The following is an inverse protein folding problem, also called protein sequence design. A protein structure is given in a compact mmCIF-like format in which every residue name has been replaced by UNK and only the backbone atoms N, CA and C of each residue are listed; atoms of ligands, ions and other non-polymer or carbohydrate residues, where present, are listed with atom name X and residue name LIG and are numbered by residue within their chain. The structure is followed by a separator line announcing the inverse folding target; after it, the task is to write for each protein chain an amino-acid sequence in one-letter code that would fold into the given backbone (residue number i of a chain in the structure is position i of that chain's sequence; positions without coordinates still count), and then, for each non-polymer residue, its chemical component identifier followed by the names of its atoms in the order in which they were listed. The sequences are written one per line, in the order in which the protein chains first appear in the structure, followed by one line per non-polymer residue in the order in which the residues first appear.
data_IF_782013540201
#
_entry.id   IF_782013540201
#
_cell.length_a   1.000
_cell.length_b   1.000
_cell.length_c   1.000
_cell.angle_alpha   90.00
_cell.angle_beta   90.00
_cell.angle_gamma   90.00
#
_symmetry.space_group_name_H-M   'P 1'
#
loop_
_entity.id
_entity.type
_entity.pdbx_description
1 polymer ?
#
# COMPACT_ATOMS: atom_id res chain seq x y z
N UNK A 1 -37.20 -22.27 -3.26
CA UNK A 1 -36.44 -22.45 -1.71
C UNK A 1 -35.58 -20.86 -1.70
N UNK A 2 -36.57 -20.09 -1.21
CA UNK A 2 -35.76 -18.43 -0.86
C UNK A 2 -36.31 -18.57 -0.06
N UNK A 3 -35.56 -18.54 1.30
CA UNK A 3 -35.99 -18.35 2.53
C UNK A 3 -34.76 -18.78 3.60
N UNK A 4 -33.34 -18.10 3.89
CA UNK A 4 -32.31 -19.05 4.86
C UNK A 4 -31.52 -17.22 4.87
N UNK A 5 -32.03 -16.42 4.44
CA UNK A 5 -30.43 -15.12 4.30
C UNK A 5 -30.87 -13.88 5.26
N UNK A 6 -32.53 -13.94 5.90
CA UNK A 6 -33.05 -12.87 6.41
C UNK A 6 -32.59 -12.79 8.09
N UNK A 7 -31.69 -13.70 8.72
CA UNK A 7 -31.89 -13.97 9.70
C UNK A 7 -30.34 -13.36 10.55
N UNK A 8 -29.40 -12.45 10.18
CA UNK A 8 -28.49 -12.73 10.71
C UNK A 8 -28.76 -10.99 11.13
N UNK A 9 -29.39 -10.43 11.25
CA UNK A 9 -29.89 -9.27 11.39
C UNK A 9 -29.48 -8.46 13.12
N UNK A 10 -29.55 -9.55 13.88
CA UNK A 10 -29.11 -8.51 15.11
C UNK A 10 -27.86 -8.54 16.24
N UNK A 11 -27.24 -9.69 15.94
CA UNK A 11 -25.78 -9.34 16.94
C UNK A 11 -24.60 -8.76 16.38
N UNK A 12 -24.41 -7.99 15.30
CA UNK A 12 -23.69 -7.02 14.64
C UNK A 12 -24.20 -5.55 14.97
N UNK A 13 -25.39 -5.46 15.47
CA UNK A 13 -25.73 -4.02 15.70
C UNK A 13 -24.86 -2.68 15.90
N UNK A 14 -23.71 -3.09 16.64
CA UNK A 14 -23.05 -1.99 17.71
C UNK A 14 -22.00 -1.22 16.87
N UNK A 15 -21.77 -2.06 15.86
CA UNK A 15 -20.45 -1.36 14.76
C UNK A 15 -20.92 -1.36 13.20
N UNK A 16 -22.01 -1.66 12.91
CA UNK A 16 -22.56 -1.40 11.60
C UNK A 16 -23.48 -0.75 11.92
N UNK A 17 -23.45 0.98 11.71
CA UNK A 17 -23.72 2.47 11.97
C UNK A 17 -24.53 2.28 10.44
N UNK A 18 -25.74 3.04 10.29
CA UNK A 18 -26.39 3.58 9.05
C UNK A 18 -25.18 3.95 8.06
N UNK A 19 -24.34 5.23 8.62
CA UNK A 19 -23.02 5.74 8.44
C UNK A 19 -22.30 4.66 7.38
N UNK A 20 -22.08 3.35 8.52
CA UNK A 20 -21.12 2.26 7.99
C UNK A 20 -21.72 1.68 7.01
N UNK A 21 -22.60 1.40 6.60
CA UNK A 21 -23.84 0.98 5.99
C UNK A 21 -24.04 1.54 4.38
N UNK A 22 -23.61 2.71 4.59
CA UNK A 22 -24.00 3.87 3.68
C UNK A 22 -22.47 3.88 2.58
N UNK A 23 -21.55 3.65 3.33
CA UNK A 23 -20.07 3.90 2.99
C UNK A 23 -20.17 2.32 2.09
N UNK A 24 -20.23 1.31 3.01
CA UNK A 24 -19.83 -0.22 2.01
C UNK A 24 -21.03 -0.26 1.14
N UNK A 25 -22.17 0.10 0.98
CA UNK A 25 -23.44 0.58 0.01
C UNK A 25 -22.84 0.77 -1.33
N UNK A 26 -21.69 2.49 -1.19
CA UNK A 26 -21.47 3.24 -2.26
C UNK A 26 -20.17 2.34 -2.65
N UNK A 27 -19.33 1.87 -2.12
CA UNK A 27 -17.97 0.84 -2.17
C UNK A 27 -18.88 -0.05 -3.08
N UNK A 28 -19.61 -1.22 -3.15
CA UNK A 28 -20.46 -2.13 -3.52
C UNK A 28 -20.81 -1.61 -4.93
N UNK A 29 -21.78 -0.63 -4.79
CA UNK A 29 -22.13 -0.20 -6.43
C UNK A 29 -20.91 0.16 -6.74
N UNK A 30 -19.94 1.00 -6.71
CA UNK A 30 -18.70 1.41 -7.30
C UNK A 30 -18.16 0.00 -7.96
N UNK A 31 -17.97 -0.69 -6.83
CA UNK A 31 -17.07 -2.42 -7.33
C UNK A 31 -17.59 -2.75 -7.96
N UNK A 32 -18.87 -3.21 -8.22
CA UNK A 32 -19.85 -3.66 -9.12
C UNK A 32 -19.94 -3.06 -10.55
N UNK A 33 -20.40 -1.92 -10.55
CA UNK A 33 -20.22 -0.62 -11.73
C UNK A 33 -19.10 -0.33 -12.76
N UNK A 34 -18.03 -0.47 -12.14
CA UNK A 34 -17.10 0.56 -12.68
C UNK A 34 -15.65 -0.34 -12.38
N UNK A 35 -15.57 -1.48 -11.15
CA UNK A 35 -14.47 -2.31 -11.11
C UNK A 35 -14.46 -3.44 -11.75
N UNK A 36 -15.91 -4.04 -11.27
CA UNK A 36 -15.70 -5.60 -11.93
C UNK A 36 -15.69 -6.09 -13.52
N UNK A 37 -16.17 -4.97 -14.17
CA UNK A 37 -16.27 -4.92 -15.71
C UNK A 37 -14.69 -4.99 -16.15
N UNK A 38 -14.30 -4.01 -15.93
CA UNK A 38 -13.11 -3.59 -16.69
C UNK A 38 -11.36 -5.00 -15.40
N UNK A 39 -12.21 -5.39 -14.51
CA UNK A 39 -11.47 -7.05 -13.82
C UNK A 39 -11.28 -7.97 -15.13
N UNK A 40 -12.96 -8.18 -15.45
CA UNK A 40 -12.98 -9.28 -16.30
C UNK A 40 -12.30 -9.09 -17.88
N UNK A 41 -11.94 -7.83 -17.86
CA UNK A 41 -11.71 -7.78 -19.50
C UNK A 41 -9.91 -8.36 -19.12
N UNK A 42 -9.25 -7.07 -18.07
CA UNK A 42 -7.61 -6.99 -18.14
C UNK A 42 -7.13 -7.99 -17.16
N UNK A 43 -7.14 -9.03 -16.24
CA UNK A 43 -7.09 -9.34 -15.38
C UNK A 43 -6.95 -10.85 -16.05
N UNK A 44 -7.22 -11.83 -16.78
CA UNK A 44 -7.08 -12.89 -17.88
C UNK A 44 -5.77 -12.04 -18.90
N UNK A 45 -6.21 -11.06 -19.08
CA UNK A 45 -4.91 -10.91 -20.49
C UNK A 45 -3.52 -10.28 -19.30
N UNK A 46 -3.57 -10.36 -17.79
CA UNK A 46 -2.44 -9.64 -17.03
C UNK A 46 -2.35 -8.19 -17.14
N UNK A 47 -3.62 -7.31 -17.96
CA UNK A 47 -3.52 -5.83 -18.25
C UNK A 47 -3.43 -5.19 -16.61
N UNK A 48 -2.80 -3.93 -16.86
CA UNK A 48 -2.58 -2.68 -16.04
C UNK A 48 -4.17 -2.26 -15.14
N UNK A 49 -3.93 -1.59 -13.81
CA UNK A 49 -5.17 -0.97 -13.65
C UNK A 49 -4.88 0.32 -14.70
N UNK A 50 -6.23 0.58 -15.35
CA UNK A 50 -6.21 2.25 -16.18
C UNK A 50 -6.14 3.69 -15.15
N UNK A 51 -5.45 4.46 -15.71
CA UNK A 51 -5.29 5.34 -15.00
C UNK A 51 -6.79 6.53 -14.75
N UNK A 52 -8.01 6.10 -15.54
CA UNK A 52 -9.29 6.27 -15.32
C UNK A 52 -10.29 6.00 -14.71
N UNK A 53 -9.94 4.54 -14.10
CA UNK A 53 -10.20 3.64 -12.65
C UNK A 53 -9.75 4.45 -11.11
N UNK A 54 -9.02 4.75 -11.53
CA UNK A 54 -7.69 5.71 -10.58
C UNK A 54 -8.48 6.63 -10.10
N UNK A 55 -8.61 7.58 -11.51
CA UNK A 55 -9.52 9.09 -10.69
C UNK A 55 -10.67 8.59 -10.45
N UNK A 56 -11.70 7.92 -10.95
CA UNK A 56 -13.15 7.68 -10.19
C UNK A 56 -13.04 7.15 -8.55
N UNK A 57 -11.95 6.50 -8.22
CA UNK A 57 -11.19 6.14 -7.09
C UNK A 57 -11.02 7.56 -6.49
N UNK A 58 -10.18 7.79 -6.90
CA UNK A 58 -9.95 9.35 -6.00
C UNK A 58 -11.20 10.26 -5.75
N UNK A 59 -12.02 10.11 -6.89
CA UNK A 59 -13.48 11.01 -6.49
C UNK A 59 -14.29 11.06 -5.80
N UNK A 60 -13.88 9.73 -5.67
CA UNK A 60 -14.58 9.11 -4.42
C UNK A 60 -14.04 9.19 -2.56
N UNK A 61 -12.93 9.70 -2.86
CA UNK A 61 -12.29 9.51 -1.56
C UNK A 61 -11.02 8.39 -1.30
N UNK A 62 -11.52 7.42 -2.02
CA UNK A 62 -11.01 6.24 -1.70
C UNK A 62 -9.30 6.15 -1.22
N UNK A 63 -8.98 6.84 -2.18
CA UNK A 63 -7.05 7.53 -1.60
C UNK A 63 -6.50 7.73 0.12
N UNK A 64 -7.68 8.56 0.25
CA UNK A 64 -7.76 9.40 1.57
C UNK A 64 -8.30 9.14 3.20
N UNK A 65 -9.31 8.12 2.82
CA UNK A 65 -10.12 7.41 4.10
C UNK A 65 -9.45 7.38 5.24
N UNK A 66 -8.43 7.25 5.36
CA UNK A 66 -7.38 7.35 6.51
C UNK A 66 -6.90 8.52 6.75
N UNK A 67 -6.85 9.42 5.81
CA UNK A 67 -5.97 10.42 6.19
C UNK A 67 -6.72 11.62 6.75
N UNK A 68 -6.09 12.39 7.98
CA UNK A 68 -7.41 13.17 8.31
C UNK A 68 -7.91 14.70 7.19
N UNK A 69 -8.53 15.19 8.16
CA UNK A 69 -9.44 16.73 7.09
C UNK A 69 -8.85 17.41 6.91
N UNK A 70 -7.61 17.65 7.37
CA UNK A 70 -6.14 19.07 7.46
C UNK A 70 -5.94 18.49 6.93
N UNK A 71 -5.28 17.46 5.80
CA UNK A 71 -4.75 17.54 4.75
C UNK A 71 -5.46 16.92 3.74
N UNK A 72 -6.93 16.78 3.73
CA UNK A 72 -7.49 17.02 2.36
C UNK A 72 -7.80 15.42 2.42
N UNK A 73 -7.96 14.65 2.99
CA UNK A 73 -8.66 13.61 3.63
C UNK A 73 -10.00 13.35 3.99
N UNK A 74 -10.62 11.93 4.27
CA UNK A 74 -11.87 11.46 4.91
C UNK A 74 -11.93 11.82 6.77
N UNK A 75 -10.51 11.38 7.18
CA UNK A 75 -10.58 11.70 8.22
C UNK A 75 -11.18 10.33 9.38
N UNK A 76 -12.36 9.04 8.51
CA UNK A 76 -12.55 8.15 8.55
C UNK A 76 -11.66 7.21 9.17
N UNK A 77 -12.31 6.08 10.09
CA UNK A 77 -11.81 4.90 10.52
C UNK A 77 -11.13 3.88 10.15
N UNK A 78 -10.31 2.82 10.32
CA UNK A 78 -9.59 1.26 10.05
C UNK A 78 -11.29 0.62 9.69
N UNK A 79 -12.52 0.90 10.45
CA UNK A 79 -12.96 0.59 10.32
C UNK A 79 -13.93 0.25 8.87
N UNK A 80 -13.81 1.53 8.30
CA UNK A 80 -14.58 2.48 7.10
C UNK A 80 -13.73 1.90 6.05
N UNK A 81 -12.24 2.12 6.05
CA UNK A 81 -11.48 1.55 5.28
C UNK A 81 -11.38 0.28 5.34
N UNK A 82 -11.66 -0.84 6.19
CA UNK A 82 -11.82 -2.17 5.77
C UNK A 82 -13.51 -2.73 5.05
N UNK A 83 -14.29 -1.81 5.00
CA UNK A 83 -15.21 -1.81 4.27
C UNK A 83 -15.51 -2.02 2.99
N UNK A 84 -14.51 -0.78 2.76
CA UNK A 84 -14.34 -0.28 1.59
C UNK A 84 -13.62 -1.17 0.89
N UNK A 85 -12.28 -1.45 1.07
CA UNK A 85 -11.24 -2.34 1.06
C UNK A 85 -11.80 -3.83 0.82
N UNK A 86 -12.92 -4.21 1.41
CA UNK A 86 -13.63 -5.64 1.04
C UNK A 86 -14.26 -5.80 -0.24
N UNK A 87 -15.06 -4.57 -0.11
CA UNK A 87 -16.44 -4.20 -1.36
C UNK A 87 -15.39 -4.51 -2.67
N UNK A 88 -14.36 -3.55 -2.66
CA UNK A 88 -13.22 -3.36 -3.71
C UNK A 88 -12.50 -4.97 -4.49
N UNK A 89 -12.16 -5.85 -3.26
CA UNK A 89 -11.47 -6.86 -3.43
C UNK A 89 -12.27 -8.03 -3.80
N UNK A 90 -13.56 -7.74 -4.00
CA UNK A 90 -14.19 -9.00 -3.87
C UNK A 90 -14.58 -8.99 -5.62
N UNK A 91 -14.67 -7.47 -6.21
CA UNK A 91 -14.59 -7.35 -7.56
C UNK A 91 -13.22 -7.34 -8.36
N UNK A 92 -12.20 -6.85 -7.65
CA UNK A 92 -10.82 -7.53 -8.38
C UNK A 92 -9.69 -6.80 -6.57
N UNK A 93 -9.23 -7.43 -6.70
CA UNK A 93 -8.02 -7.78 -5.34
C UNK A 93 -7.46 -6.56 -5.49
N UNK A 94 -6.77 -6.38 -6.68
CA UNK A 94 -5.47 -5.50 -7.10
C UNK A 94 -5.72 -4.17 -6.91
N UNK A 95 -6.88 -3.92 -7.23
CA UNK A 95 -7.80 -2.24 -7.07
C UNK A 95 -7.81 -1.73 -5.55
N UNK A 96 -8.67 -3.07 -4.71
CA UNK A 96 -8.28 -2.58 -3.21
C UNK A 96 -6.96 -2.66 -2.68
N UNK A 97 -6.46 -3.24 -3.20
CA UNK A 97 -4.56 -3.04 -2.70
C UNK A 97 -3.98 -1.61 -3.42
N UNK A 98 -4.79 -0.60 -4.07
CA UNK A 98 -4.31 0.30 -4.64
C UNK A 98 -4.64 1.69 -3.44
N UNK A 99 -5.49 2.03 -3.14
CA UNK A 99 -6.27 2.46 -2.41
C UNK A 99 -4.88 2.42 -1.00
N UNK A 100 -4.26 1.20 -0.52
CA UNK A 100 -3.44 1.55 0.08
C UNK A 100 -1.99 2.47 0.09
N UNK A 101 -1.79 2.03 -0.92
CA UNK A 101 -0.45 2.98 -1.58
C UNK A 101 -0.66 4.35 -1.14
N UNK A 102 -1.88 5.20 -1.50
CA UNK A 102 -1.99 6.75 -0.72
C UNK A 102 -2.06 6.98 0.34
N UNK A 103 -2.46 5.62 1.23
CA UNK A 103 -2.38 6.38 3.17
C UNK A 103 -2.31 5.55 4.11
N UNK A 104 -1.20 4.08 3.87
CA UNK A 104 -0.80 3.47 4.41
C UNK A 104 0.22 3.77 5.41
N UNK A 105 1.47 4.06 4.22
CA UNK A 105 2.63 4.12 4.26
C UNK A 105 3.20 5.36 5.13
N UNK A 106 2.84 5.87 6.29
CA UNK A 106 2.64 7.43 6.69
C UNK A 106 3.35 7.27 8.42
N UNK A 107 3.27 6.73 8.28
CA UNK A 107 3.81 6.21 9.98
C UNK A 107 5.54 6.79 10.13
N UNK A 108 5.39 7.44 10.83
CA UNK A 108 7.33 8.23 10.96
C UNK A 108 7.26 9.66 10.28
N UNK A 109 6.25 10.35 9.36
CA UNK A 109 6.27 11.07 8.55
C UNK A 109 6.26 12.13 9.35
N UNK A 110 7.40 13.40 9.21
CA UNK A 110 7.33 14.39 10.01
C UNK A 110 6.61 15.74 9.76
N UNK A 111 5.97 16.73 10.63
CA UNK A 111 5.22 17.32 10.24
C UNK A 111 5.31 18.17 8.29
N UNK A 112 6.56 18.55 8.13
CA UNK A 112 6.85 18.65 6.98
C UNK A 112 6.27 17.54 5.57
N UNK A 113 6.83 16.47 6.07
CA UNK A 113 6.55 15.69 5.30
C UNK A 113 5.15 15.20 5.07
N UNK A 114 4.23 15.15 6.06
CA UNK A 114 3.15 15.27 6.64
C UNK A 114 2.03 16.44 5.49
N UNK A 115 2.60 17.63 5.36
CA UNK A 115 1.89 18.80 4.75
C UNK A 115 2.18 18.80 3.04
N UNK A 116 3.58 18.23 3.24
CA UNK A 116 3.88 17.93 1.36
C UNK A 116 3.31 16.98 0.66
N UNK A 117 2.92 15.80 1.23
CA UNK A 117 2.92 14.22 1.20
C UNK A 117 1.12 14.19 1.06
N UNK A 118 0.20 14.38 2.40
CA UNK A 118 -0.58 13.66 2.60
C UNK A 118 -1.95 14.28 1.50
N UNK A 119 -1.86 15.74 1.57
CA UNK A 119 -2.17 16.23 0.33
C UNK A 119 -2.82 15.91 -1.01
N UNK A 120 -1.81 15.09 -1.89
CA UNK A 120 -1.28 14.54 -2.69
C UNK A 120 -1.53 13.18 -2.68
N UNK A 121 -1.51 12.62 -1.54
CA UNK A 121 -2.00 11.12 -1.17
C UNK A 121 -3.17 10.65 -1.11
N UNK A 122 -4.15 11.98 -0.54
CA UNK A 122 -5.06 11.67 -0.11
C UNK A 122 -6.16 11.34 -1.84
N UNK A 123 -5.37 12.59 -2.83
CA UNK A 123 -6.33 12.70 -4.32
C UNK A 123 -5.70 11.31 -5.07
N UNK A 124 -4.77 10.52 -4.76
CA UNK A 124 -4.13 9.31 -5.74
C UNK A 124 -2.73 10.25 -6.72
N UNK A 125 -2.59 10.99 -6.15
CA UNK A 125 -1.82 12.18 -7.20
C UNK A 125 -0.35 11.44 -6.36
N UNK A 126 -0.04 10.81 -5.28
CA UNK A 126 1.45 10.80 -4.84
C UNK A 126 1.00 9.10 -4.21
N UNK A 127 1.35 8.50 -5.01
CA UNK A 127 1.22 6.72 -4.27
C UNK A 127 2.74 6.07 -4.29
N UNK A 128 2.68 5.00 -3.13
CA UNK A 128 3.75 4.71 -2.80
C UNK A 128 4.08 2.97 -3.23
N UNK A 129 5.42 3.01 -3.35
CA UNK A 129 5.73 1.22 -3.38
C UNK A 129 6.54 1.51 -2.17
N UNK A 130 6.15 -0.17 -1.83
CA UNK A 130 7.19 -0.60 -0.34
C UNK A 130 8.41 -1.45 -0.84
N UNK A 131 9.35 -0.85 -0.65
CA UNK A 131 10.64 -1.89 -0.76
C UNK A 131 11.97 -2.01 0.45
N UNK A 132 10.73 -3.48 1.39
CA UNK A 132 10.62 -3.62 2.62
C UNK A 132 12.10 -5.07 2.62
N UNK A 133 11.10 -5.82 2.36
CA UNK A 133 11.55 -7.36 1.63
C UNK A 133 13.05 -7.36 1.11
N UNK A 134 13.98 -8.61 1.63
CA UNK A 134 14.84 -8.79 0.08
C UNK A 134 15.17 -10.32 0.13
N UNK A 135 15.41 -10.47 -0.50
CA UNK A 135 15.79 -12.14 -0.72
C UNK A 135 16.00 -13.21 0.13
N UNK A 136 16.42 -12.16 1.43
CA UNK A 136 17.00 -13.70 2.42
C UNK A 136 16.35 -12.78 3.59
N UNK A 137 15.32 -11.82 3.96
CA UNK A 137 14.63 -10.99 4.74
C UNK A 137 13.70 -10.81 4.73
N UNK A 138 12.62 -11.55 4.14
CA UNK A 138 10.93 -11.54 4.46
C UNK A 138 10.69 -11.44 5.83
N UNK A 139 9.65 -12.35 6.31
CA UNK A 139 9.35 -12.57 7.38
C UNK A 139 9.83 -11.76 8.95
N UNK A 140 11.58 -12.27 8.69
CA UNK A 140 12.43 -11.56 9.66
C UNK A 140 13.12 -10.14 9.01
N UNK A 141 12.04 -9.23 9.45
CA UNK A 141 12.72 -7.99 8.18
C UNK A 141 14.08 -7.62 9.40
N UNK A 142 14.29 -7.74 10.90
CA UNK A 142 15.31 -7.31 10.84
C UNK A 142 16.72 -7.57 10.42
N UNK A 143 16.64 -9.09 9.90
CA UNK A 143 17.89 -9.81 8.94
C UNK A 143 17.87 -8.68 7.57
N UNK A 144 17.39 -7.40 7.60
CA UNK A 144 17.58 -6.92 6.10
C UNK A 144 19.51 -6.17 6.39
N UNK A 145 19.68 -6.21 4.52
CA UNK A 145 21.13 -6.24 4.37
C UNK A 145 21.49 -4.90 3.89
N UNK A 146 20.38 -4.55 2.76
CA UNK A 146 20.35 -3.59 2.19
C UNK A 146 21.29 -1.74 3.17
N UNK A 147 21.86 -1.67 2.44
CA UNK A 147 22.66 -0.23 3.14
C UNK A 147 22.65 0.84 2.54
N UNK A 148 22.57 2.19 3.96
CA UNK A 148 22.41 3.70 3.44
C UNK A 148 23.64 3.86 4.26
N UNK A 149 24.38 4.59 3.24
CA UNK A 149 25.80 5.52 3.52
C UNK A 149 25.03 7.05 3.55
N UNK A 150 25.89 7.68 4.66
CA UNK A 150 25.76 8.97 4.34
C UNK A 150 26.89 9.70 4.16
N UNK A 151 26.66 10.56 2.84
CA UNK A 151 27.37 11.56 1.89
C UNK A 151 27.23 12.65 2.24
N UNK A 152 28.08 14.10 1.31
CA UNK A 152 27.62 15.17 2.15
C UNK A 152 26.42 15.61 1.17
N UNK A 153 25.79 15.42 -0.19
CA UNK A 153 24.58 15.92 -0.45
C UNK A 153 23.36 14.75 -0.21
N UNK A 154 23.45 14.06 1.14
CA UNK A 154 22.02 12.71 1.26
C UNK A 154 22.85 11.41 1.33
N UNK A 155 22.27 10.72 1.05
CA UNK A 155 22.59 8.80 0.87
C UNK A 155 22.95 8.39 -0.16
N UNK A 156 23.59 6.85 0.25
CA UNK A 156 23.84 6.02 -0.96
C UNK A 156 23.21 4.99 -0.65
N UNK A 157 22.24 4.47 -1.13
CA UNK A 157 21.18 2.97 -0.66
C UNK A 157 22.47 1.89 -1.78
N UNK A 158 22.76 0.78 -1.08
CA UNK A 158 23.14 -0.12 -1.64
C UNK A 158 22.53 -1.29 -1.66
N UNK A 159 22.02 -2.67 -1.96
CA UNK A 159 21.65 -3.60 -2.29
C UNK A 159 20.20 -4.37 -2.81
N UNK A 160 19.17 -5.16 -2.16
CA UNK A 160 18.17 -5.52 -3.14
C UNK A 160 17.25 -5.54 -2.62
N UNK A 161 16.24 -6.00 -2.84
CA UNK A 161 14.82 -5.33 -2.45
C UNK A 161 14.03 -6.58 -2.96
N UNK A 162 13.43 -7.35 -2.51
CA UNK A 162 12.26 -8.34 -3.19
C UNK A 162 10.84 -8.12 -3.11
N UNK A 163 9.65 -8.53 -4.02
CA UNK A 163 8.37 -8.36 -3.46
C UNK A 163 7.95 -6.75 -4.02
N UNK A 164 8.54 -6.08 -4.34
CA UNK A 164 7.55 -4.22 -4.40
C UNK A 164 7.07 -4.01 -5.56
N UNK A 165 5.84 -4.28 -4.77
CA UNK A 165 4.72 -4.36 -5.66
C UNK A 165 4.54 -2.97 -6.39
N UNK A 166 3.74 -2.97 -7.22
CA UNK A 166 3.92 -1.25 -8.00
C UNK A 166 5.16 0.03 -7.83
N UNK A 167 6.74 -1.06 -8.07
CA UNK A 167 7.66 0.23 -8.16
C UNK A 167 7.36 1.05 -9.39
N UNK A 168 6.78 0.49 -10.45
CA UNK A 168 7.11 1.46 -11.34
C UNK A 168 6.03 2.55 -11.41
N UNK A 169 4.91 2.13 -11.11
CA UNK A 169 3.81 2.89 -11.51
C UNK A 169 3.82 3.73 -10.01
N UNK A 170 4.61 3.12 -9.02
CA UNK A 170 4.45 4.62 -7.91
C UNK A 170 5.14 5.94 -8.28
N UNK A 171 4.71 6.78 -7.23
CA UNK A 171 5.38 8.24 -7.49
C UNK A 171 6.61 8.34 -6.79
N UNK A 172 6.97 7.52 -5.56
CA UNK A 172 7.79 7.14 -4.98
C UNK A 172 8.09 5.61 -4.25
N UNK A 173 9.51 5.34 -4.06
CA UNK A 173 10.02 4.37 -3.11
C UNK A 173 9.41 4.26 -1.56
N UNK A 174 9.21 4.02 -0.84
CA UNK A 174 9.78 3.54 0.95
C UNK A 174 10.34 2.55 0.81
N UNK A 175 11.57 2.83 0.99
CA UNK A 175 13.07 1.98 1.36
C UNK A 175 13.55 2.09 2.51
N UNK A 176 13.98 0.96 3.29
CA UNK A 176 14.28 0.08 4.33
C UNK A 176 15.74 -0.06 3.96
N UNK A 177 16.74 0.68 4.58
CA UNK A 177 18.23 0.08 4.58
C UNK A 177 19.04 0.65 5.93
N UNK A 178 19.49 -0.42 6.13
CA UNK A 178 20.40 -0.24 7.16
C UNK A 178 21.55 1.22 7.21
N UNK A 179 21.73 2.23 7.99
CA UNK A 179 22.35 3.44 8.47
C UNK A 179 23.49 2.81 9.30
N UNK A 180 23.19 2.07 10.11
CA UNK A 180 24.52 1.38 10.85
C UNK A 180 24.54 -0.13 10.59
N UNK A 181 25.81 -0.51 11.44
CA UNK A 181 26.23 -2.26 11.88
C UNK A 181 25.31 -2.85 12.11
N UNK A 182 25.21 -3.75 11.47
CA UNK A 182 23.92 -5.22 12.28
C UNK A 182 24.49 -5.21 13.74
N UNK A 183 23.89 -4.60 15.11
CA UNK A 183 23.89 -5.29 16.06
C UNK A 183 23.35 -6.68 16.21
N UNK A 184 23.83 -7.48 16.88
CA UNK A 184 23.60 -8.76 16.24
C UNK A 184 22.78 -8.93 17.90
N UNK A 185 22.64 -8.81 18.69
CA UNK A 185 22.09 -8.35 20.40
C UNK A 185 20.65 -7.33 19.98
N UNK A 186 20.66 -6.60 19.14
CA UNK A 186 19.09 -5.59 18.76
C UNK A 186 18.98 -5.44 17.31
N UNK A 187 18.69 -6.68 16.61
CA UNK A 187 19.04 -6.44 15.27
C UNK A 187 18.10 -5.51 14.51
N UNK A 188 17.09 -5.19 15.01
CA UNK A 188 15.94 -4.20 14.39
C UNK A 188 16.57 -2.72 15.02
N UNK A 189 17.74 -2.20 15.38
CA UNK A 189 18.17 -1.33 15.29
C UNK A 189 19.16 -0.87 14.10
N UNK A 190 19.66 0.40 13.57
CA UNK A 190 19.98 0.68 12.54
C UNK A 190 19.33 0.91 11.46
N UNK A 191 18.16 0.20 11.20
CA UNK A 191 17.49 0.13 10.13
C UNK A 191 16.92 1.87 10.24
N UNK A 192 17.11 2.47 8.53
CA UNK A 192 16.20 3.54 8.20
C UNK A 192 15.69 3.76 7.55
N UNK A 193 14.36 4.38 7.29
CA UNK A 193 13.10 4.72 6.02
C UNK A 193 13.41 5.73 5.26
N UNK A 194 13.59 5.56 3.85
CA UNK A 194 13.63 7.11 3.12
C UNK A 194 12.16 6.99 2.22
N UNK A 195 11.96 8.25 1.76
CA UNK A 195 11.23 8.43 0.44
C UNK A 195 12.16 8.59 -0.69
N UNK A 196 12.06 8.09 -1.69
CA UNK A 196 12.76 7.85 -2.72
C UNK A 196 11.87 8.88 -4.00
N UNK A 197 11.42 9.72 -3.84
CA UNK A 197 10.67 10.44 -5.46
C UNK A 197 11.02 9.85 -6.66
N UNK A 198 9.91 9.54 -7.46
CA UNK A 198 10.61 9.33 -9.21
C UNK A 198 9.44 9.47 -10.19
N UNK A 199 9.53 9.84 -11.03
CA UNK A 199 8.23 9.80 -12.44
C UNK A 199 7.87 8.36 -12.29
N UNK A 200 6.79 8.47 -12.29
CA UNK A 200 5.50 7.38 -12.96
C UNK A 200 6.46 6.27 -14.26
N UNK A 201 6.55 5.19 -14.12
CA UNK A 201 6.79 4.15 -15.87
C UNK A 201 8.55 4.30 -15.20
N UNK A 202 8.99 4.83 -14.15
CA UNK A 202 10.34 5.02 -13.94
C UNK A 202 10.86 4.17 -12.92
N UNK A 203 11.96 3.50 -12.85
CA UNK A 203 12.84 3.60 -11.32
C UNK A 203 13.68 4.61 -11.33
N UNK A 204 14.15 4.61 -9.65
CA UNK A 204 14.93 6.28 -9.58
C UNK A 204 16.42 5.40 -10.30
N UNK A 205 17.52 6.79 -10.20
CA UNK A 205 18.87 6.62 -10.95
C UNK A 205 19.05 5.85 -9.74
N UNK A 206 20.21 5.01 -10.13
CA UNK A 206 21.09 3.61 -9.76
C UNK A 206 19.94 2.86 -9.14
N UNK A 207 18.44 2.57 -9.46
CA UNK A 207 17.86 1.30 -8.80
C UNK A 207 17.47 0.67 -10.33
N UNK A 208 17.91 -0.50 -10.51
CA UNK A 208 17.57 -1.46 -11.63
C UNK A 208 16.22 -2.44 -11.47
N UNK A 209 15.56 -2.89 -11.92
CA UNK A 209 14.64 -4.54 -11.38
C UNK A 209 14.38 -4.92 -12.59
N UNK A 210 13.54 -6.31 -11.67
CA UNK A 210 13.41 -7.09 -12.93
C UNK A 210 11.93 -7.72 -12.40
N UNK A 211 10.76 -7.41 -13.44
CA UNK A 211 9.14 -7.91 -12.98
C UNK A 211 9.24 -9.22 -12.59
N UNK A 212 8.75 -10.02 -11.47
CA UNK A 212 8.39 -11.13 -11.21
C UNK A 212 7.20 -11.77 -11.65
N UNK A 213 7.47 -13.36 -12.42
CA UNK A 213 6.52 -13.76 -12.96
C UNK A 213 5.44 -14.14 -11.83
N UNK A 214 3.65 -13.66 -11.61
CA UNK A 214 2.99 -13.76 -10.64
C UNK A 214 1.91 -14.82 -11.33
N UNK A 215 1.41 -15.98 -10.61
CA UNK A 215 -0.22 -16.88 -11.70
C UNK A 215 -1.52 -15.84 -10.77
N UNK A 216 -1.30 -14.76 -10.19
CA UNK A 216 -2.58 -13.72 -10.04
C UNK A 216 -1.71 -12.57 -9.74
N UNK A 217 -2.83 -11.79 -8.95
CA UNK A 217 -2.52 -10.51 -8.39
C UNK A 217 -2.08 -9.73 -9.57
N UNK A 218 -2.77 -9.52 -10.50
CA UNK A 218 -2.60 -8.67 -11.65
C UNK A 218 -3.28 -7.44 -11.79
N UNK A 219 -2.76 -6.66 -12.22
CA UNK A 219 -2.96 -4.97 -12.83
C UNK A 219 -2.24 -4.24 -12.55
N UNK A 220 -1.35 -4.58 -12.04
CA UNK A 220 0.40 -3.78 -11.55
C UNK A 220 1.36 -5.28 -11.68
N UNK A 221 2.86 -4.33 -11.73
CA UNK A 221 3.75 -5.55 -11.82
C UNK A 221 4.32 -5.66 -10.13
N UNK A 222 5.00 -6.66 -9.94
CA UNK A 222 5.79 -6.80 -8.35
C UNK A 222 7.05 -7.24 -8.89
N UNK A 223 7.91 -5.85 -8.27
CA UNK A 223 9.04 -6.05 -8.68
C UNK A 223 10.34 -6.96 -7.85
N UNK A 224 11.71 -7.13 -8.26
CA UNK A 224 13.09 -7.12 -7.49
C UNK A 224 13.59 -6.30 -8.43
N UNK A 225 14.04 -5.55 -7.33
CA UNK A 225 15.14 -4.42 -7.15
C UNK A 225 16.54 -4.50 -6.69
N UNK A 226 16.96 -3.44 -7.63
CA UNK A 226 18.97 -3.76 -7.19
C UNK A 226 19.09 -2.04 -7.17
N UNK A 227 19.87 -1.84 -6.08
CA UNK A 227 20.45 -0.22 -5.68
C UNK A 227 21.49 -0.50 -5.87
N UNK A 228 22.14 0.32 -6.45
CA UNK A 228 23.51 0.79 -6.94
C UNK A 228 23.65 1.92 -6.47
N UNK A 229 24.60 2.05 -5.05
CA UNK A 229 24.57 3.72 -4.97
C UNK A 229 23.64 4.70 -5.42
N UNK A 230 21.99 4.17 -4.81
CA UNK A 230 20.95 5.04 -5.28
C UNK A 230 20.75 6.28 -4.68
N UNK A 231 20.68 7.17 -5.16
CA UNK A 231 21.23 8.59 -4.06
C UNK A 231 19.39 8.83 -3.60
N UNK A 232 19.30 8.96 -2.07
CA UNK A 232 17.82 9.28 -1.40
C UNK A 232 19.15 10.93 -0.58
N UNK A 233 18.22 11.78 -0.78
CA UNK A 233 17.72 13.62 -0.37
C UNK A 233 18.04 13.66 1.04
N UNK A 234 18.48 14.13 1.87
CA UNK A 234 18.66 14.32 3.30
C UNK A 234 17.28 14.23 3.88
N UNK A 235 16.78 14.96 3.53
CA UNK A 235 15.07 15.35 4.10
C UNK A 235 14.30 14.16 3.76
N UNK A 236 14.79 13.05 3.15
CA UNK A 236 14.09 11.54 2.75
C UNK A 236 13.61 11.01 3.54
N UNK A 237 14.46 10.80 4.31
CA UNK A 237 14.45 10.23 5.77
C UNK A 237 12.98 10.05 6.41
N UNK A 238 12.40 8.86 6.69
CA UNK A 238 11.24 8.80 7.26
C UNK A 238 11.50 8.52 9.07
N UNK A 239 11.25 9.53 9.89
CA UNK A 239 10.91 9.15 11.06
C UNK A 239 12.86 9.04 11.85
N UNK A 240 13.01 8.97 13.35
CA UNK A 240 14.75 9.20 13.60
C UNK A 240 15.62 7.97 12.88
N UNK A 241 16.70 8.47 12.47
CA UNK A 241 18.00 7.73 11.93
C UNK A 241 17.45 6.31 12.69
N UNK A 242 18.23 5.71 12.37
CA UNK A 242 18.03 3.68 13.16
C UNK A 242 17.00 3.40 13.34
N UNK A 243 15.40 3.91 13.85
CA UNK A 243 14.25 3.75 14.01
C UNK A 243 13.23 2.96 13.13
N UNK A 244 14.00 2.83 11.67
CA UNK A 244 13.09 2.36 10.59
C UNK A 244 12.25 1.38 10.68
N UNK A 245 13.11 0.36 11.45
CA UNK A 245 12.13 -1.00 11.87
C UNK A 245 10.37 -0.36 12.92
N UNK A 246 10.51 0.31 13.39
CA UNK A 246 9.82 1.06 14.40
C UNK A 246 8.28 1.52 12.92
N UNK A 247 8.87 2.32 12.31
CA UNK A 247 8.13 2.95 11.00
C UNK A 247 7.65 1.82 10.61
N UNK A 248 8.41 0.67 9.92
CA UNK A 248 7.45 -0.22 9.04
C UNK A 248 6.66 -1.50 10.09
N UNK A 249 6.78 -1.88 11.27
CA UNK A 249 6.02 -2.13 11.95
C UNK A 249 4.28 -1.10 12.26
N UNK A 250 4.57 -0.15 12.26
CA UNK A 250 3.55 0.83 12.64
C UNK A 250 2.25 0.83 11.30
N UNK A 251 3.26 1.14 9.64
CA UNK A 251 2.92 0.68 8.57
C UNK A 251 1.77 -0.04 8.46
N UNK A 252 2.76 -1.71 9.14
CA UNK A 252 2.27 -3.23 8.79
C UNK A 252 1.10 -3.56 9.93
N UNK A 253 0.98 -2.53 10.96
CA UNK A 253 -0.58 -2.48 11.78
C UNK A 253 -2.10 -2.55 10.46
N UNK A 254 -1.75 -1.23 9.93
CA UNK A 254 -3.01 -0.81 9.12
C UNK A 254 -3.07 -1.90 7.88
N UNK A 255 -2.00 -2.56 7.35
CA UNK A 255 -1.63 -3.30 5.99
C UNK A 255 -2.33 -4.68 6.76
N UNK A 256 -1.91 -5.20 8.07
CA UNK A 256 -2.67 -6.42 8.26
C UNK A 256 -3.81 -5.91 8.16
N UNK A 257 -4.59 -5.30 9.09
CA UNK A 257 -6.04 -5.61 8.52
C UNK A 257 -7.08 -5.04 7.23
N UNK A 258 -6.05 -4.50 6.32
CA UNK A 258 -6.32 -4.43 4.61
C UNK A 258 -6.25 -5.43 4.56
N UNK A 259 -5.15 -6.23 4.47
CA UNK A 259 -5.00 -7.72 4.01
C UNK A 259 -5.88 -8.63 4.26
N UNK A 260 -6.56 -8.72 5.84
CA UNK A 260 -7.26 -9.16 6.34
C UNK A 260 -9.03 -9.05 4.95
N UNK A 261 -9.51 -7.80 5.11
CA UNK A 261 -10.41 -7.74 3.93
C UNK A 261 -10.48 -7.56 2.86
N UNK A 262 -9.21 -7.74 2.08
CA UNK A 262 -8.98 -7.94 1.26
C UNK A 262 -9.20 -9.77 0.87
N UNK A 263 -8.87 -10.96 1.46
CA UNK A 263 -8.57 -11.88 1.57
C UNK A 263 -10.56 -11.96 1.90
N UNK A 264 -11.18 -11.86 3.07
CA UNK A 264 -12.44 -11.63 2.61
C UNK A 264 -13.36 -11.26 1.88
N UNK A 265 -12.82 -10.11 1.06
CA UNK A 265 -13.81 -9.65 -0.15
C UNK A 265 -13.38 -10.93 -1.20
N UNK A 266 -12.17 -11.37 -2.02
CA UNK A 266 -12.28 -12.76 -2.75
C UNK A 266 -12.15 -13.95 -2.43
N UNK A 267 -12.91 -13.82 -1.15
CA UNK A 267 -13.60 -15.36 -0.64
C UNK A 267 -14.80 -15.17 -0.90
N UNK A 268 -15.31 -14.06 -0.40
CA UNK A 268 -17.09 -13.68 -0.75
C UNK A 268 -17.28 -13.72 -2.28
N UNK A 269 -16.54 -12.85 -2.97
CA UNK A 269 -16.65 -13.14 -4.78
C UNK A 269 -16.88 -14.56 -4.93
N UNK A 270 -15.98 -15.12 -4.72
CA UNK A 270 -15.78 -16.52 -4.99
C UNK A 270 -16.76 -17.83 -4.97
N UNK A 271 -17.18 -17.27 -3.17
CA UNK A 271 -18.46 -17.55 -2.60
C UNK A 271 -19.47 -17.52 -3.53
N UNK A 272 -19.81 -16.26 -3.85
CA UNK A 272 -20.95 -15.85 -4.54
C UNK A 272 -20.98 -16.51 -6.35
N UNK A 273 -20.47 -15.99 -6.64
CA UNK A 273 -19.72 -17.09 -7.65
C UNK A 273 -20.19 -18.53 -8.11
N UNK A 274 -20.11 -18.92 -6.83
CA UNK A 274 -19.99 -20.75 -7.11
C UNK A 274 -21.70 -21.06 -6.48
N UNK A 275 -22.17 -20.09 -6.36
CA UNK A 275 -23.75 -20.32 -6.13
C UNK A 275 -24.85 -19.75 -6.54
#
# INVERSE_FOLDING_TARGET
MTAVVDDVGSSGAGYLTDERLAIQAMAREFAAREVLPVANELDPVKGEIPMELRRKMADLGFFGVLIPEEYGGLGLGVFEYALIVEELARAWMSVSSLIARGQQFTAGFTEQQRRTYLPRMATGEFLSAFALSEPDAGSDVAALSTRARKEADGWRISGQKMWCTFADGADYLQVFARTAPLDRDHRSRGISCFIMPKPRGELPPGVTGTPVRKIGYHGWKTWELSFDNAHAADDSMVGPEGEGFKVAMGDLETARIHTAARAIGVARGALEDSI
#
